data_IF_286335950409
#
_entry.id   IF_286335950409
#
_cell.length_a   1.000
_cell.length_b   1.000
_cell.length_c   1.000
_cell.angle_alpha   90.00
_cell.angle_beta   90.00
_cell.angle_gamma   90.00
#
_symmetry.space_group_name_H-M   'P 1'
#
loop_
_entity.id
_entity.type
_entity.pdbx_description
1 polymer ?
#
# COMPACT_ATOMS: atom_id res chain seq x y z
N UNK A 1 -18.00 -23.38 -13.62
CA UNK A 1 -18.06 -22.20 -14.11
C UNK A 1 -18.70 -21.61 -12.86
N UNK A 2 -17.30 -21.10 -12.07
CA UNK A 2 -17.11 -19.75 -10.55
C UNK A 2 -16.91 -18.73 -11.51
N UNK A 3 -18.10 -18.03 -11.65
CA UNK A 3 -18.44 -16.61 -12.59
C UNK A 3 -18.21 -15.72 -11.06
N UNK A 4 -17.14 -14.54 -10.84
CA UNK A 4 -17.06 -13.54 -10.62
C UNK A 4 -17.11 -13.28 -9.10
N UNK A 5 -15.97 -13.88 -8.27
CA UNK A 5 -15.34 -13.65 -7.34
C UNK A 5 -14.34 -12.48 -7.17
N UNK A 6 -14.42 -11.48 -7.91
CA UNK A 6 -13.81 -10.34 -8.18
C UNK A 6 -14.27 -9.17 -6.61
N UNK A 7 -13.42 -9.36 -5.71
CA UNK A 7 -14.11 -8.65 -4.31
C UNK A 7 -14.97 -7.23 -4.85
N UNK A 8 -16.05 -7.02 -4.75
CA UNK A 8 -16.98 -5.95 -4.94
C UNK A 8 -16.97 -4.63 -3.84
N UNK A 9 -16.18 -4.96 -3.03
CA UNK A 9 -16.45 -3.97 -1.99
C UNK A 9 -14.83 -3.88 -1.20
N UNK A 10 -14.51 -2.37 -0.54
CA UNK A 10 -13.62 -2.12 0.15
C UNK A 10 -13.49 -2.29 1.75
N UNK A 11 -13.92 -3.77 1.82
CA UNK A 11 -13.66 -4.45 2.78
C UNK A 11 -12.97 -5.03 3.59
N UNK A 12 -12.57 -4.10 5.02
CA UNK A 12 -11.30 -4.37 5.79
C UNK A 12 -11.04 -5.94 5.44
N UNK A 13 -10.01 -6.50 5.63
CA UNK A 13 -9.03 -7.52 5.77
C UNK A 13 -9.24 -8.53 7.12
N UNK A 14 -9.91 -9.81 6.62
CA UNK A 14 -10.46 -9.97 8.54
C UNK A 14 -9.47 -10.87 8.41
N UNK A 15 -8.60 -9.96 9.20
CA UNK A 15 -6.67 -10.48 10.04
C UNK A 15 -6.79 -9.73 11.09
N UNK A 16 -6.47 -10.09 12.44
CA UNK A 16 -6.11 -9.21 13.50
C UNK A 16 -5.25 -8.42 13.54
N UNK A 17 -5.10 -7.34 14.15
CA UNK A 17 -4.30 -5.87 13.49
C UNK A 17 -2.60 -6.37 14.16
N UNK A 18 -2.12 -5.77 13.77
CA UNK A 18 -0.42 -6.02 14.22
C UNK A 18 0.38 -7.70 14.11
N UNK A 19 -0.34 -8.14 12.85
CA UNK A 19 0.06 -9.26 12.58
C UNK A 19 1.14 -9.83 11.71
N UNK A 20 1.07 -8.92 10.54
CA UNK A 20 2.43 -9.10 9.63
C UNK A 20 3.17 -7.99 9.74
N UNK A 21 4.53 -8.13 9.62
CA UNK A 21 5.74 -7.71 10.00
C UNK A 21 6.36 -7.09 8.82
N UNK A 22 5.46 -7.39 7.62
CA UNK A 22 5.88 -6.69 5.88
C UNK A 22 5.33 -7.22 5.21
N UNK A 23 4.57 -5.88 4.23
CA UNK A 23 3.51 -6.17 3.24
C UNK A 23 4.11 -5.59 2.14
N UNK A 24 3.96 -6.44 0.92
CA UNK A 24 4.33 -6.35 -0.09
C UNK A 24 3.21 -6.26 -1.59
N UNK A 25 3.56 -5.15 -2.54
CA UNK A 25 2.63 -4.97 -3.22
C UNK A 25 2.99 -4.56 -4.63
N UNK A 26 2.78 -5.42 -5.46
CA UNK A 26 3.24 -5.18 -6.72
C UNK A 26 2.17 -5.10 -8.23
N UNK A 27 2.35 -3.86 -8.90
CA UNK A 27 1.07 -2.94 -9.60
C UNK A 27 -0.47 -3.29 -8.80
N UNK A 28 -0.42 -3.75 -7.54
CA UNK A 28 -1.18 -3.15 -6.99
C UNK A 28 -2.05 -1.81 -7.38
N UNK A 29 -1.74 -0.66 -6.78
CA UNK A 29 -2.33 0.63 -7.14
C UNK A 29 -2.71 0.51 -8.56
N UNK A 30 -2.22 0.28 -9.57
CA UNK A 30 -2.67 -0.19 -11.36
C UNK A 30 -3.95 -0.13 -11.12
N UNK A 31 -3.63 -2.10 -10.42
CA UNK A 31 -5.57 -2.70 -10.68
C UNK A 31 -6.18 -2.04 -10.35
N UNK A 32 -5.78 -1.46 -8.98
CA UNK A 32 -7.14 -0.68 -8.26
C UNK A 32 -7.86 0.78 -8.78
N UNK A 33 -6.79 0.98 -9.77
CA UNK A 33 -7.44 2.52 -10.62
C UNK A 33 -8.26 1.77 -11.64
N UNK A 34 -8.08 0.81 -12.15
CA UNK A 34 -8.46 0.11 -13.35
C UNK A 34 -9.94 0.08 -12.56
N UNK A 35 -9.89 -1.32 -11.70
CA UNK A 35 -10.99 -1.65 -10.98
C UNK A 35 -11.96 -0.15 -10.61
N UNK A 36 -13.07 0.76 -11.21
CA UNK A 36 -13.84 1.96 -10.53
C UNK A 36 -14.82 1.41 -9.32
N UNK A 37 -13.74 1.04 -8.30
CA UNK A 37 -14.47 0.52 -6.81
C UNK A 37 -14.51 2.03 -5.97
N UNK A 38 -14.55 2.24 -4.95
CA UNK A 38 -14.82 3.29 -4.07
C UNK A 38 -13.74 3.56 -2.71
N UNK A 39 -12.51 1.92 -3.18
CA UNK A 39 -11.59 2.44 -1.72
C UNK A 39 -10.49 3.94 -2.30
N UNK A 40 -10.42 4.87 -1.30
CA UNK A 40 -9.41 5.41 -1.41
C UNK A 40 -8.46 4.99 -1.17
N UNK A 41 -7.50 5.18 -2.27
CA UNK A 41 -5.75 4.91 -1.64
C UNK A 41 -5.01 5.26 -0.10
N UNK A 42 -6.08 6.13 0.54
CA UNK A 42 -5.91 6.27 1.81
C UNK A 42 -6.88 5.39 2.63
N UNK A 43 -7.38 4.60 2.27
CA UNK A 43 -8.59 3.58 2.97
C UNK A 43 -7.59 2.40 3.06
N UNK A 44 -7.04 1.82 1.68
CA UNK A 44 -5.86 0.66 1.34
C UNK A 44 -4.66 1.23 2.48
N UNK A 45 -4.43 2.28 2.78
CA UNK A 45 -3.21 2.21 3.68
C UNK A 45 -3.50 2.16 4.80
N UNK A 46 -5.01 3.21 5.56
CA UNK A 46 -5.42 2.73 6.66
C UNK A 46 -5.28 0.99 7.22
N UNK A 47 -6.09 0.21 6.36
CA UNK A 47 -6.19 -1.13 6.33
C UNK A 47 -4.59 -2.02 6.29
N UNK A 48 -3.63 -1.46 5.69
CA UNK A 48 -2.48 -1.72 5.78
C UNK A 48 -1.68 -1.29 7.27
N UNK A 49 -1.79 0.08 7.58
CA UNK A 49 -1.53 0.27 9.01
C UNK A 49 -2.02 -0.34 10.38
N UNK A 50 -3.88 -1.01 9.84
CA UNK A 50 -3.81 -1.36 11.35
C UNK A 50 -3.12 -2.70 11.05
N UNK A 51 -3.26 -3.90 9.86
CA UNK A 51 -2.64 -5.07 10.13
C UNK A 51 -0.77 -5.18 10.20
N UNK A 52 0.05 -3.95 10.11
CA UNK A 52 1.19 -4.15 10.62
C UNK A 52 1.42 -3.74 11.65
N UNK A 53 2.71 -4.54 11.98
CA UNK A 53 3.43 -4.65 13.22
C UNK A 53 3.60 -3.27 13.26
N UNK A 54 4.06 -2.82 14.36
CA UNK A 54 5.11 -1.42 14.72
C UNK A 54 6.54 -1.49 14.24
N UNK A 55 7.39 -0.97 13.55
CA UNK A 55 8.47 -1.36 13.06
C UNK A 55 8.47 -2.38 11.42
N UNK A 56 7.61 -2.55 10.86
CA UNK A 56 7.21 -3.26 9.84
C UNK A 56 7.31 -2.61 8.56
N UNK A 57 7.18 -3.21 7.67
CA UNK A 57 8.09 -2.79 6.07
C UNK A 57 6.80 -3.08 5.16
N UNK A 58 6.57 -1.57 4.61
CA UNK A 58 5.56 -2.06 3.50
C UNK A 58 6.83 -1.60 2.04
N UNK A 59 6.56 -2.46 0.86
CA UNK A 59 7.57 -2.46 -0.25
C UNK A 59 6.33 -2.57 -1.17
N UNK A 60 5.96 -1.09 -1.97
CA UNK A 60 5.33 -0.92 -3.53
C UNK A 60 6.37 -0.64 -4.35
N UNK A 61 5.71 -1.75 -5.49
CA UNK A 61 6.75 -0.95 -6.96
C UNK A 61 4.95 -1.11 -7.35
N UNK A 62 5.26 0.20 -8.57
CA UNK A 62 3.87 0.31 -9.02
C UNK A 62 4.37 1.65 -10.38
N UNK A 63 3.83 2.22 -11.29
CA UNK A 63 3.96 3.64 -11.45
C UNK A 63 4.41 5.11 -11.32
N UNK A 64 5.74 5.50 -11.38
CA UNK A 64 5.99 6.81 -11.30
C UNK A 64 4.36 7.73 -10.73
N UNK A 65 3.68 7.96 -11.00
CA UNK A 65 2.54 8.78 -10.31
C UNK A 65 1.47 8.34 -9.37
N UNK A 66 1.80 6.43 -9.35
CA UNK A 66 1.23 6.28 -8.23
C UNK A 66 2.15 5.98 -7.33
N UNK A 67 3.19 5.96 -7.15
CA UNK A 67 4.36 6.15 -6.18
C UNK A 67 3.91 7.27 -5.27
N UNK A 68 3.78 8.66 -6.32
CA UNK A 68 4.18 9.72 -5.80
C UNK A 68 2.76 10.07 -4.95
N UNK A 69 1.67 9.30 -5.16
CA UNK A 69 0.14 9.58 -4.49
C UNK A 69 0.53 9.08 -3.27
N UNK A 70 0.65 7.63 -3.75
CA UNK A 70 0.93 6.71 -2.51
C UNK A 70 2.15 7.44 -1.28
N UNK A 71 3.44 7.93 -1.52
CA UNK A 71 3.80 8.50 -0.65
C UNK A 71 3.08 9.80 0.23
N UNK A 72 2.91 10.58 -0.48
CA UNK A 72 1.69 11.82 -0.20
C UNK A 72 0.54 11.10 1.49
N UNK A 73 0.02 10.35 1.20
CA UNK A 73 -0.72 9.64 1.84
C UNK A 73 -0.01 9.13 3.17
N UNK A 74 1.36 8.11 2.72
CA UNK A 74 2.37 7.50 3.55
C UNK A 74 2.75 8.35 4.63
N UNK A 75 3.40 9.80 3.88
CA UNK A 75 3.55 10.83 5.26
C UNK A 75 2.66 11.30 5.65
N UNK A 76 1.45 11.70 5.41
CA UNK A 76 0.04 11.62 6.14
C UNK A 76 0.25 11.06 7.91
N UNK A 77 -0.09 9.70 7.78
CA UNK A 77 0.78 8.44 8.42
C UNK A 77 1.40 8.33 9.28
N UNK A 78 2.68 9.14 9.05
CA UNK A 78 3.74 9.23 9.45
C UNK A 78 4.70 8.48 9.45
N UNK A 79 4.71 7.59 8.38
CA UNK A 79 5.63 6.84 8.16
C UNK A 79 6.95 7.02 7.75
N UNK A 80 7.96 6.58 7.46
CA UNK A 80 9.11 6.94 7.28
C UNK A 80 8.78 6.41 5.47
N UNK A 81 9.44 6.88 4.41
CA UNK A 81 9.02 6.76 2.86
C UNK A 81 10.30 7.45 2.38
N UNK A 82 10.68 6.18 1.38
CA UNK A 82 12.05 5.96 0.43
C UNK A 82 11.62 5.72 -0.75
N UNK A 83 11.86 6.57 -1.85
CA UNK A 83 11.59 6.15 -2.96
C UNK A 83 12.97 5.33 -3.50
N UNK A 84 12.84 4.73 -4.25
CA UNK A 84 14.08 4.01 -4.87
C UNK A 84 13.58 3.22 -6.39
N UNK A 85 14.47 4.25 -7.53
CA UNK A 85 14.30 4.16 -8.83
C UNK A 85 14.98 2.92 -9.38
N UNK A 86 13.82 1.87 -9.86
CA UNK A 86 14.44 0.83 -10.22
C UNK A 86 15.68 0.77 -11.47
N UNK A 87 15.17 1.67 -12.52
CA UNK A 87 15.88 1.85 -13.64
C UNK A 87 15.36 2.85 -14.53
N UNK A 88 16.47 3.16 -15.11
CA UNK A 88 16.31 4.75 -15.32
C UNK A 88 15.54 4.61 -16.73
N UNK A 89 15.24 3.74 -17.54
CA UNK A 89 14.44 3.32 -18.49
C UNK A 89 13.00 3.14 -18.12
N UNK A 90 12.85 2.54 -17.23
CA UNK A 90 11.55 2.21 -16.38
C UNK A 90 11.01 3.23 -15.54
N UNK A 91 9.46 3.51 -15.66
CA UNK A 91 8.33 4.58 -15.21
C UNK A 91 8.19 3.93 -13.78
N UNK A 92 8.60 2.75 -14.01
CA UNK A 92 8.25 1.99 -12.56
C UNK A 92 9.35 2.56 -11.27
N UNK A 93 8.86 3.02 -10.16
CA UNK A 93 9.15 3.38 -9.02
C UNK A 93 9.14 2.03 -7.72
N UNK A 94 9.89 1.92 -7.00
CA UNK A 94 10.06 1.33 -5.72
C UNK A 94 9.59 2.21 -4.22
N UNK A 95 8.26 2.00 -3.41
CA UNK A 95 8.16 2.75 -2.47
C UNK A 95 8.66 1.42 -1.29
N UNK A 96 9.33 2.08 -0.62
CA UNK A 96 10.02 1.70 0.64
C UNK A 96 9.19 2.56 1.92
N UNK A 97 8.71 1.61 2.64
CA UNK A 97 8.32 2.21 4.34
C UNK A 97 8.01 1.60 5.13
N UNK A 98 8.43 2.35 6.45
CA UNK A 98 8.76 2.11 7.50
C UNK A 98 7.89 2.69 8.43
N UNK A 99 7.25 1.30 9.03
CA UNK A 99 6.03 1.84 10.26
C UNK A 99 6.96 2.17 11.32
N UNK A 100 6.47 3.55 11.66
CA UNK A 100 7.67 3.90 13.30
C UNK A 100 7.14 3.16 14.41
N UNK A 101 8.43 3.09 15.45
CA UNK A 101 7.40 2.73 16.84
C UNK A 101 7.10 3.97 17.53
N UNK A 102 5.66 4.20 16.95
CA UNK A 102 5.11 5.28 18.27
C UNK A 102 5.34 5.09 20.13
N UNK A 103 6.43 5.31 20.56
CA UNK A 103 6.31 5.72 22.26
C UNK A 103 5.93 6.67 22.32
N UNK A 104 4.14 6.50 23.42
CA UNK A 104 4.00 7.63 23.91
C UNK A 104 4.89 8.19 24.78
#
# INVERSE_FOLDING_TARGET
MIDGWTCVRCDAFATYPRTYDMVHADGFLSLEKTHKHRCSTLDIFLEVDRILRPEGWVIIRDTAPLIEAARSVVTQLRWDARILDLDIASDEKLLVCQKPFLRK
#
